data_IF_877571883650
#
_entry.id   IF_877571883650
#
_cell.length_a   1.000
_cell.length_b   1.000
_cell.length_c   1.000
_cell.angle_alpha   90.00
_cell.angle_beta   90.00
_cell.angle_gamma   90.00
#
_symmetry.space_group_name_H-M   'P 1'
#
loop_
_entity.id
_entity.type
_entity.pdbx_description
1 polymer ?
#
# COMPACT_ATOMS: atom_id res chain seq x y z
N UNK A 1 -28.63 9.91 -2.38
CA UNK A 1 -28.00 9.08 -2.95
C UNK A 1 -26.95 8.46 -1.89
N UNK A 2 -26.99 7.00 -1.39
CA UNK A 2 -26.35 7.03 -0.82
C UNK A 2 -24.96 6.67 -1.22
N UNK A 3 -23.78 7.12 -0.79
CA UNK A 3 -22.44 7.30 -1.19
C UNK A 3 -21.77 5.91 -1.43
N UNK A 4 -21.96 5.34 -2.73
CA UNK A 4 -21.12 4.32 -2.92
C UNK A 4 -19.26 4.35 -2.40
N UNK A 5 -19.14 2.90 -1.64
CA UNK A 5 -17.83 2.45 -0.92
C UNK A 5 -17.19 1.84 -1.98
N UNK A 6 -15.74 2.43 -2.50
CA UNK A 6 -14.70 1.83 -3.17
C UNK A 6 -13.53 1.40 -2.35
N UNK A 7 -13.57 0.22 -2.89
CA UNK A 7 -12.05 -0.71 -1.73
C UNK A 7 -11.34 -1.27 -3.09
N UNK A 8 -10.14 -1.25 -2.69
CA UNK A 8 -9.23 -1.64 -4.21
C UNK A 8 -8.37 -2.60 -3.23
N UNK A 9 -8.16 -3.59 -3.73
CA UNK A 9 -7.84 -5.14 -3.65
C UNK A 9 -6.55 -4.85 -4.14
N UNK A 10 -5.56 -4.94 -3.71
CA UNK A 10 -3.91 -4.84 -3.69
C UNK A 10 -3.00 -6.35 -3.18
N UNK A 11 -2.40 -6.71 -3.84
CA UNK A 11 -1.31 -8.01 -3.30
C UNK A 11 -0.31 -8.23 -4.29
N UNK A 12 0.79 -8.96 -4.25
CA UNK A 12 1.75 -9.59 -5.06
C UNK A 12 1.43 -10.41 -6.20
N UNK A 13 1.69 -10.28 -6.98
CA UNK A 13 1.30 -11.93 -7.74
C UNK A 13 1.34 -12.81 -7.60
N UNK A 14 0.67 -14.33 -7.48
CA UNK A 14 0.45 -15.41 -6.92
C UNK A 14 0.19 -15.56 -6.04
N UNK A 15 0.02 -14.47 -4.84
CA UNK A 15 -0.62 -14.38 -3.74
C UNK A 15 -2.25 -14.58 -3.61
N UNK A 16 -3.03 -15.49 -4.57
CA UNK A 16 -4.41 -15.92 -4.30
C UNK A 16 -5.55 -14.19 -4.31
N UNK A 17 -4.65 -13.27 -5.29
CA UNK A 17 -5.39 -12.27 -5.67
C UNK A 17 -7.08 -12.29 -6.25
N UNK A 18 -6.86 -13.04 -7.47
CA UNK A 18 -7.94 -13.28 -8.16
C UNK A 18 -9.03 -14.05 -7.72
N UNK A 19 -8.53 -15.28 -6.94
CA UNK A 19 -9.35 -16.16 -5.98
C UNK A 19 -9.97 -15.09 -5.04
N UNK A 20 -9.61 -14.27 -4.32
CA UNK A 20 -10.36 -13.61 -3.48
C UNK A 20 -10.81 -13.23 -4.03
N UNK A 21 -10.99 -12.16 -5.05
CA UNK A 21 -11.74 -11.15 -5.95
C UNK A 21 -12.81 -11.74 -6.30
N UNK A 22 -12.53 -12.97 -6.85
CA UNK A 22 -14.12 -13.67 -7.55
C UNK A 22 -14.67 -14.42 -6.29
N UNK A 23 -14.27 -14.82 -5.06
CA UNK A 23 -14.57 -15.11 -3.86
C UNK A 23 -15.63 -13.82 -3.16
N UNK A 24 -15.49 -12.58 -3.24
CA UNK A 24 -15.75 -11.48 -3.02
C UNK A 24 -16.65 -10.81 -4.01
N UNK A 25 -16.92 -11.02 -5.02
CA UNK A 25 -17.91 -10.66 -6.40
C UNK A 25 -19.25 -11.52 -7.26
N UNK A 26 -18.58 -12.79 -7.04
CA UNK A 26 -19.06 -13.73 -8.17
C UNK A 26 -18.96 -13.22 -9.28
N UNK A 27 -20.28 -13.41 -9.71
CA UNK A 27 -20.86 -13.09 -10.96
C UNK A 27 -20.75 -11.71 -11.20
N UNK A 28 -20.55 -10.78 -10.60
CA UNK A 28 -21.10 -9.14 -10.45
C UNK A 28 -19.90 -8.34 -11.14
N UNK A 29 -19.12 -8.96 -11.98
CA UNK A 29 -17.84 -8.23 -12.06
C UNK A 29 -18.09 -7.73 -13.43
N UNK A 30 -17.23 -6.27 -13.52
CA UNK A 30 -16.93 -6.12 -15.46
C UNK A 30 -15.23 -6.06 -15.40
N UNK A 31 -15.09 -6.45 -16.76
CA UNK A 31 -13.88 -6.59 -16.90
C UNK A 31 -13.65 -5.89 -18.48
N UNK A 32 -12.19 -5.44 -18.60
CA UNK A 32 -11.95 -4.65 -19.50
C UNK A 32 -10.08 -3.88 -19.31
N UNK A 33 -9.77 -3.31 -20.32
CA UNK A 33 -8.58 -2.79 -20.10
C UNK A 33 -8.53 -1.29 -19.31
N UNK A 34 -7.95 -1.26 -18.59
CA UNK A 34 -7.06 0.43 -17.78
C UNK A 34 -6.68 1.02 -19.16
N UNK A 35 -7.48 2.59 -19.03
CA UNK A 35 -7.48 3.56 -20.13
C UNK A 35 -5.62 3.61 -20.86
N UNK A 36 -6.49 3.06 -22.01
CA UNK A 36 -4.65 3.72 -22.99
C UNK A 36 -3.38 2.39 -23.24
N UNK A 37 -3.65 0.97 -22.25
CA UNK A 37 -2.76 0.21 -22.01
C UNK A 37 -3.73 -0.99 -21.93
N UNK A 38 -2.91 -2.11 -22.05
CA UNK A 38 -3.13 -3.39 -22.25
C UNK A 38 -2.92 -3.88 -20.80
N UNK A 39 -3.46 -3.55 -19.69
CA UNK A 39 -3.43 -4.00 -18.25
C UNK A 39 -5.04 -4.16 -18.29
N UNK A 40 -5.02 -5.45 -17.69
CA UNK A 40 -6.45 -5.93 -17.46
C UNK A 40 -6.86 -4.95 -16.03
N UNK A 41 -8.45 -4.31 -16.23
CA UNK A 41 -8.99 -4.17 -15.20
C UNK A 41 -10.95 -4.81 -14.88
N UNK A 42 -10.46 -5.04 -13.78
CA UNK A 42 -11.26 -5.59 -13.33
C UNK A 42 -12.03 -4.81 -12.31
N UNK A 43 -13.30 -5.03 -12.13
CA UNK A 43 -14.20 -4.62 -10.95
C UNK A 43 -15.28 -5.18 -10.89
N UNK A 44 -15.89 -5.33 -9.17
CA UNK A 44 -16.77 -5.95 -8.92
C UNK A 44 -17.99 -5.51 -8.04
N UNK A 45 -18.86 -5.54 -8.08
CA UNK A 45 -19.86 -5.26 -6.85
C UNK A 45 -19.46 -6.82 -5.97
N UNK A 46 -19.65 -6.33 -4.09
CA UNK A 46 -19.13 -6.88 -3.56
C UNK A 46 -20.75 -8.00 -3.42
N UNK A 47 -20.35 -8.95 -2.86
CA UNK A 47 -21.59 -10.00 -2.52
C UNK A 47 -22.57 -9.45 -1.39
N UNK A 48 -24.15 -9.49 -1.77
CA UNK A 48 -24.56 -8.66 -0.52
C UNK A 48 -24.96 -7.38 -0.19
N UNK A 49 -23.38 -6.43 -0.29
CA UNK A 49 -23.37 -4.85 -0.54
C UNK A 49 -23.42 -4.26 -2.04
N UNK A 50 -24.68 -4.22 -2.35
CA UNK A 50 -24.66 -3.13 -3.75
C UNK A 50 -24.19 -2.17 -4.06
N UNK A 51 -23.44 -1.33 -2.94
CA UNK A 51 -23.20 -0.24 -2.44
C UNK A 51 -21.24 -0.35 -2.36
N UNK A 52 -20.99 -1.29 -2.60
CA UNK A 52 -19.73 -1.64 -2.38
C UNK A 52 -18.82 -2.15 -3.86
N UNK A 53 -18.04 -1.36 -4.24
CA UNK A 53 -17.15 -1.52 -5.35
C UNK A 53 -16.08 -2.12 -5.37
N UNK A 54 -15.60 -3.43 -5.44
CA UNK A 54 -14.39 -3.60 -5.49
C UNK A 54 -13.35 -3.81 -6.62
N UNK A 55 -12.25 -2.91 -6.41
CA UNK A 55 -11.51 -2.80 -7.48
C UNK A 55 -10.37 -3.20 -7.41
N UNK A 56 -10.53 -4.65 -8.46
CA UNK A 56 -9.32 -5.21 -8.40
C UNK A 56 -7.83 -4.82 -9.17
N UNK A 57 -6.82 -4.26 -8.24
CA UNK A 57 -5.54 -3.95 -8.96
C UNK A 57 -4.60 -5.29 -9.88
N UNK A 58 -4.00 -4.45 -10.67
CA UNK A 58 -2.89 -5.40 -10.96
C UNK A 58 -1.91 -6.05 -10.18
N UNK A 59 -1.29 -6.86 -10.19
CA UNK A 59 -0.18 -7.98 -9.41
C UNK A 59 1.11 -7.40 -8.89
N UNK A 60 0.96 -6.55 -8.11
CA UNK A 60 2.81 -5.41 -8.03
C UNK A 60 3.45 -6.04 -6.61
N UNK A 61 4.75 -5.59 -6.64
CA UNK A 61 6.05 -6.20 -5.76
C UNK A 61 5.82 -4.47 -4.66
N UNK A 62 5.68 -3.62 -5.86
CA UNK A 62 6.35 -2.40 -5.08
C UNK A 62 4.69 -1.31 -5.88
N UNK A 63 5.30 -0.26 -5.25
CA UNK A 63 4.34 1.31 -6.38
C UNK A 63 5.25 1.79 -6.51
N UNK A 64 6.18 1.25 -7.12
CA UNK A 64 7.30 1.87 -7.96
C UNK A 64 6.79 2.43 -9.35
N UNK A 65 7.65 3.66 -9.90
CA UNK A 65 7.08 3.98 -11.40
C UNK A 65 7.47 2.72 -12.42
N UNK A 66 8.05 2.06 -12.07
CA UNK A 66 8.92 1.30 -13.40
C UNK A 66 8.77 -0.16 -14.36
N UNK A 67 7.16 -0.50 -13.34
CA UNK A 67 6.39 -1.40 -14.41
C UNK A 67 4.80 -0.86 -14.82
N UNK A 68 4.75 -1.02 -15.94
CA UNK A 68 3.30 -0.89 -16.45
C UNK A 68 2.53 -1.08 -15.31
N UNK A 69 2.33 -2.32 -14.65
CA UNK A 69 1.19 -2.92 -13.78
C UNK A 69 1.07 -1.63 -12.30
N UNK A 70 2.76 -1.51 -12.40
CA UNK A 70 2.78 -0.72 -11.01
C UNK A 70 2.10 0.92 -11.30
N UNK A 71 2.89 1.12 -12.72
CA UNK A 71 2.52 2.42 -12.79
C UNK A 71 0.92 2.95 -12.19
N UNK A 72 -0.26 2.00 -13.03
CA UNK A 72 -1.58 1.56 -13.37
C UNK A 72 -2.00 1.32 -11.91
N UNK A 73 -1.58 0.49 -11.06
CA UNK A 73 -2.14 0.53 -9.57
C UNK A 73 -1.66 1.82 -8.52
N UNK A 74 -0.50 2.40 -9.07
CA UNK A 74 -0.26 3.69 -8.09
C UNK A 74 -0.98 4.83 -8.67
N UNK A 75 -1.10 5.10 -9.67
CA UNK A 75 -1.76 6.43 -10.15
C UNK A 75 -3.10 5.84 -10.05
N UNK A 76 -3.60 4.99 -10.19
CA UNK A 76 -5.47 4.69 -9.26
C UNK A 76 -5.45 4.92 -7.75
N UNK A 77 -4.66 4.35 -7.18
CA UNK A 77 -4.59 4.79 -5.86
C UNK A 77 -4.39 5.89 -5.19
N UNK A 78 -3.45 7.39 -5.86
CA UNK A 78 -3.46 8.73 -6.15
C UNK A 78 -4.42 9.40 -6.40
N UNK A 79 -5.07 9.04 -7.14
CA UNK A 79 -6.07 9.81 -8.30
C UNK A 79 -7.34 9.47 -7.82
N UNK A 80 -7.85 8.58 -7.80
CA UNK A 80 -9.33 7.67 -7.13
C UNK A 80 -9.36 7.81 -5.80
N UNK A 81 -8.12 7.63 -5.08
CA UNK A 81 -8.36 7.48 -3.38
C UNK A 81 -9.39 6.75 -2.87
N UNK A 82 -9.20 5.38 -3.44
CA UNK A 82 -10.27 4.11 -2.55
C UNK A 82 -10.49 4.50 -1.47
N UNK A 83 -11.78 4.09 -0.50
CA UNK A 83 -12.06 4.34 1.06
C UNK A 83 -11.28 3.59 1.55
N UNK A 84 -10.90 2.83 1.28
CA UNK A 84 -9.94 1.63 1.82
C UNK A 84 -9.36 0.75 0.95
N UNK A 85 -8.41 0.21 1.05
CA UNK A 85 -7.33 -1.18 0.92
C UNK A 85 -7.39 -2.41 1.30
N UNK A 86 -8.05 -3.15 0.80
CA UNK A 86 -7.60 -4.45 0.86
C UNK A 86 -6.48 -5.10 1.16
N UNK A 87 -5.71 -5.21 1.40
CA UNK A 87 -3.98 -5.89 0.89
C UNK A 87 -4.22 -7.21 1.32
N UNK A 88 -4.06 -8.24 0.24
CA UNK A 88 -3.79 -9.92 -0.01
C UNK A 88 -2.68 -9.94 0.37
N UNK A 89 -2.21 -10.87 1.17
CA UNK A 89 -0.91 -11.31 1.52
C UNK A 89 -0.39 -13.00 1.83
N UNK A 90 0.52 -13.13 1.10
CA UNK A 90 0.86 -14.65 0.85
C UNK A 90 1.34 -14.95 2.69
N UNK A 91 1.02 -16.05 3.46
CA UNK A 91 1.79 -15.64 4.84
C UNK A 91 3.02 -16.92 4.81
N UNK A 92 3.24 -17.35 3.83
CA UNK A 92 4.41 -18.72 3.22
C UNK A 92 5.26 -17.47 2.63
N UNK A 93 5.31 -16.07 2.48
CA UNK A 93 6.49 -15.32 1.87
C UNK A 93 5.84 -13.83 2.28
N UNK A 94 6.19 -14.04 3.57
CA UNK A 94 5.71 -13.03 4.83
C UNK A 94 6.35 -11.69 4.48
N UNK A 95 7.71 -11.54 4.28
CA UNK A 95 8.65 -10.38 4.48
C UNK A 95 8.67 -9.88 3.08
N UNK A 96 8.50 -10.67 1.73
CA UNK A 96 8.23 -10.31 0.37
C UNK A 96 6.88 -9.41 0.03
N UNK A 97 5.96 -10.09 0.71
CA UNK A 97 4.49 -9.48 0.40
C UNK A 97 4.51 -8.20 1.57
N UNK A 98 5.01 -8.07 2.76
CA UNK A 98 5.10 -6.70 3.29
C UNK A 98 5.87 -5.54 3.09
N UNK A 99 6.51 -5.45 1.94
CA UNK A 99 7.11 -4.72 1.16
C UNK A 99 6.49 -3.48 0.55
N UNK A 100 4.85 -4.80 -0.19
CA UNK A 100 4.01 -3.40 -1.26
C UNK A 100 3.66 -2.85 0.11
N UNK A 101 3.21 -3.65 1.59
CA UNK A 101 2.50 -3.48 2.58
C UNK A 101 2.53 -1.88 3.05
N UNK A 102 4.13 -2.02 3.62
CA UNK A 102 4.54 -0.64 4.29
C UNK A 102 4.13 0.78 2.84
N UNK A 103 4.26 0.65 1.59
CA UNK A 103 4.03 1.54 0.92
C UNK A 103 2.61 1.61 0.56
N UNK A 104 1.58 0.84 0.89
CA UNK A 104 0.22 1.22 0.94
C UNK A 104 0.16 1.90 1.85
N UNK A 105 0.16 1.53 3.68
CA UNK A 105 0.15 2.19 4.66
C UNK A 105 0.19 3.68 4.70
N UNK A 106 1.13 4.38 3.91
CA UNK A 106 1.99 5.34 3.32
C UNK A 106 1.14 6.95 2.47
N UNK A 107 0.09 5.84 2.10
CA UNK A 107 -0.87 6.63 1.30
C UNK A 107 -1.54 7.48 1.93
N UNK A 108 -2.22 6.94 3.14
CA UNK A 108 -3.23 7.90 4.10
C UNK A 108 -4.58 7.47 3.68
N UNK A 109 -4.52 5.80 3.32
CA UNK A 109 -5.89 5.89 3.01
C UNK A 109 -5.78 4.15 4.07
N UNK A 110 -6.96 4.22 4.52
CA UNK A 110 -7.06 2.91 5.46
C UNK A 110 -7.16 1.65 4.89
N UNK A 111 -5.94 0.87 5.08
CA UNK A 111 -5.66 -0.52 5.00
C UNK A 111 -6.41 -1.44 5.62
N UNK A 112 -6.86 -2.98 5.27
CA UNK A 112 -6.89 -4.31 5.92
C UNK A 112 -6.02 -5.05 5.79
N UNK A 113 -5.76 -5.79 6.08
CA UNK A 113 -4.64 -7.07 5.69
C UNK A 113 -5.03 -8.06 5.37
N UNK A 114 -5.32 -8.56 4.58
CA UNK A 114 -5.73 -10.29 4.32
C UNK A 114 -4.89 -11.46 4.17
N UNK A 115 -4.33 -11.98 5.32
CA UNK A 115 -3.18 -13.05 5.61
C UNK A 115 -4.01 -14.41 4.83
N UNK A 116 -3.67 -14.73 3.68
CA UNK A 116 -3.69 -15.44 3.05
C UNK A 116 -2.77 -16.93 3.47
N UNK A 117 -3.37 -18.29 3.01
CA UNK A 117 -2.72 -19.87 3.28
C UNK A 117 -1.66 -19.99 4.73
N UNK A 118 -2.14 -19.46 5.63
CA UNK A 118 -2.00 -19.32 7.05
C UNK A 118 -1.60 -21.13 7.37
N UNK A 119 -2.78 -21.79 6.78
CA UNK A 119 -3.01 -23.31 6.79
C UNK A 119 -1.75 -23.76 6.04
N UNK A 120 -0.65 -23.64 5.59
CA UNK A 120 0.41 -23.86 5.01
C UNK A 120 1.72 -23.51 5.89
N UNK A 121 1.64 -22.44 6.26
CA UNK A 121 2.50 -21.57 7.61
C UNK A 121 2.39 -22.79 8.65
N UNK A 122 1.46 -23.07 8.83
CA UNK A 122 1.52 -24.44 10.03
C UNK A 122 1.37 -25.26 9.64
N UNK A 123 1.19 -26.02 8.37
CA UNK A 123 1.70 -27.33 8.50
C UNK A 123 3.20 -27.30 8.08
N UNK A 124 4.56 -26.23 7.58
CA UNK A 124 5.59 -26.12 7.94
C UNK A 124 6.12 -25.95 9.29
N UNK A 125 5.35 -25.65 10.01
CA UNK A 125 5.93 -25.50 11.54
C UNK A 125 6.23 -24.31 11.69
N UNK A 126 5.52 -23.22 11.29
CA UNK A 126 6.08 -21.60 11.41
C UNK A 126 4.45 -21.37 11.98
N UNK A 127 5.11 -20.21 12.68
CA UNK A 127 4.24 -19.32 13.54
C UNK A 127 4.46 -17.86 12.75
N UNK A 128 2.80 -17.27 12.66
CA UNK A 128 2.74 -15.71 12.43
C UNK A 128 2.10 -15.14 13.71
N UNK A 129 2.63 -14.16 14.28
CA UNK A 129 1.79 -13.33 15.42
C UNK A 129 1.24 -12.21 14.83
N UNK A 130 0.24 -13.11 14.32
CA UNK A 130 -1.01 -11.57 13.87
C UNK A 130 -1.07 -10.50 14.47
N UNK A 131 -1.39 -10.74 16.01
CA UNK A 131 -1.74 -10.12 16.64
C UNK A 131 -0.59 -8.96 16.67
N UNK A 132 0.48 -9.36 17.16
CA UNK A 132 1.71 -8.13 17.13
C UNK A 132 2.16 -7.60 15.92
N UNK A 133 1.58 -8.09 14.53
CA UNK A 133 1.78 -8.30 13.20
C UNK A 133 1.29 -6.47 12.94
N UNK A 134 -0.16 -7.06 13.96
CA UNK A 134 -1.14 -5.93 13.25
C UNK A 134 -1.52 -4.52 14.04
N UNK A 135 -0.69 -4.99 15.52
CA UNK A 135 0.20 -3.80 15.96
C UNK A 135 1.21 -3.25 15.77
N UNK A 136 2.09 -3.51 15.24
CA UNK A 136 3.16 -2.90 14.72
C UNK A 136 2.84 -2.10 13.15
N UNK A 137 2.09 -2.78 12.60
CA UNK A 137 1.51 -2.10 11.08
C UNK A 137 0.23 -0.94 11.37
N UNK A 138 -0.42 -1.25 12.27
CA UNK A 138 -1.56 -0.32 12.88
C UNK A 138 -2.63 -0.89 11.72
N UNK A 139 -2.85 -1.90 11.61
CA UNK A 139 -3.73 -2.48 10.39
C UNK A 139 -4.02 -3.39 11.13
N UNK A 140 -5.98 -3.98 11.02
CA UNK A 140 -6.15 -4.72 11.15
C UNK A 140 -6.40 -5.97 10.11
N UNK A 141 -5.97 -7.05 10.70
CA UNK A 141 -5.14 -8.30 10.17
C UNK A 141 -6.52 -9.76 10.12
N UNK A 142 -6.80 -9.88 8.96
CA UNK A 142 -7.98 -10.90 9.34
C UNK A 142 -7.30 -12.44 8.27
N UNK A 143 -7.25 -13.26 8.91
CA UNK A 143 -7.21 -14.67 8.51
C UNK A 143 -7.99 -15.00 7.34
N UNK A 144 -7.50 -15.30 6.35
CA UNK A 144 -8.13 -16.25 5.30
C UNK A 144 -7.65 -17.55 4.50
N UNK A 145 -8.68 -17.99 4.28
CA UNK A 145 -8.16 -18.94 3.03
C UNK A 145 -9.30 -18.84 1.73
N UNK A 146 -8.49 -17.77 0.83
CA UNK A 146 -8.96 -17.73 -0.62
C UNK A 146 -9.60 -18.83 -1.55
N UNK A 147 -8.52 -19.87 -1.38
CA UNK A 147 -9.55 -21.26 -2.27
C UNK A 147 -10.68 -21.78 -1.30
N UNK A 148 -10.35 -21.56 -0.25
CA UNK A 148 -12.05 -22.19 0.55
C UNK A 148 -12.92 -21.42 0.79
N UNK A 149 -12.64 -20.06 0.77
CA UNK A 149 -13.31 -18.93 1.53
C UNK A 149 -13.40 -18.86 2.60
N UNK A 150 -12.99 -19.18 3.42
CA UNK A 150 -12.92 -18.98 4.99
C UNK A 150 -12.37 -17.31 5.23
N UNK A 151 -13.01 -17.07 5.66
CA UNK A 151 -12.70 -15.38 6.56
C UNK A 151 -12.95 -14.80 5.45
N UNK A 152 -12.98 -14.60 4.03
CA UNK A 152 -13.46 -13.96 3.13
C UNK A 152 -14.12 -13.18 3.07
N UNK A 153 -15.50 -13.10 3.65
CA UNK A 153 -16.82 -11.87 4.09
C UNK A 153 -16.19 -11.37 5.32
N UNK A 154 -15.50 -11.64 6.28
CA UNK A 154 -14.83 -11.24 7.70
C UNK A 154 -13.93 -9.99 7.07
N UNK A 155 -13.04 -10.15 5.46
CA UNK A 155 -12.30 -9.72 5.13
C UNK A 155 -12.56 -8.46 5.15
N UNK A 156 -13.87 -8.49 3.81
CA UNK A 156 -14.20 -7.43 3.15
C UNK A 156 -15.16 -6.76 3.91
N UNK A 157 -15.96 -6.96 5.37
CA UNK A 157 -16.28 -6.40 6.38
C UNK A 157 -15.08 -5.22 7.03
N UNK A 158 -14.56 -5.82 7.53
CA UNK A 158 -13.18 -5.19 7.75
C UNK A 158 -12.88 -3.64 7.13
N UNK A 159 -13.04 -4.39 5.76
CA UNK A 159 -12.61 -3.56 5.06
C UNK A 159 -13.44 -2.16 4.44
N UNK A 160 -15.10 -2.71 4.99
CA UNK A 160 -15.85 -1.82 4.81
C UNK A 160 -15.66 -0.99 6.29
N UNK A 161 -15.48 -1.55 7.14
CA UNK A 161 -15.57 -0.39 8.43
C UNK A 161 -14.52 0.26 8.51
N UNK A 162 -13.15 -0.01 7.98
CA UNK A 162 -11.89 1.00 7.83
C UNK A 162 -12.01 2.14 7.02
N UNK A 163 -12.99 1.68 5.31
CA UNK A 163 -13.69 2.90 4.77
C UNK A 163 -14.89 4.00 5.53
N UNK A 164 -15.45 3.13 6.87
CA UNK A 164 -15.83 4.04 7.40
C UNK A 164 -15.75 5.09 8.30
N UNK A 165 -14.38 4.55 8.90
CA UNK A 165 -13.11 5.35 10.23
C UNK A 165 -12.52 6.57 9.67
N UNK A 166 -11.92 6.40 10.53
CA UNK A 166 -10.87 7.73 10.43
C UNK A 166 -9.89 7.12 9.64
N UNK A 167 -9.18 8.24 9.15
CA UNK A 167 -7.89 7.96 8.12
C UNK A 167 -6.67 7.35 8.89
N UNK A 168 -5.97 6.15 8.33
CA UNK A 168 -4.72 5.75 9.17
C UNK A 168 -3.46 6.99 9.04
N UNK A 169 -2.76 7.22 9.88
CA UNK A 169 -1.61 7.88 9.62
C UNK A 169 -0.45 6.66 10.11
N UNK A 170 0.65 6.69 9.03
CA UNK A 170 1.63 5.74 8.48
C UNK A 170 2.22 5.90 10.03
N UNK A 171 2.53 4.51 10.54
CA UNK A 171 3.10 4.29 11.98
C UNK A 171 4.73 4.42 12.19
N UNK A 172 5.25 3.87 11.04
CA UNK A 172 6.38 3.12 10.77
C UNK A 172 8.15 4.55 10.67
N UNK A 173 9.00 4.16 11.18
CA UNK A 173 9.78 5.05 11.01
C UNK A 173 11.04 5.11 10.00
N UNK A 174 11.62 5.85 9.47
CA UNK A 174 12.61 5.34 9.28
C UNK A 174 13.94 5.88 9.95
N UNK A 175 15.53 5.40 9.30
CA UNK A 175 16.61 6.09 10.74
C UNK A 175 16.15 7.83 10.60
N UNK A 176 17.33 8.08 11.42
CA UNK A 176 17.14 9.52 12.41
C UNK A 176 17.54 10.72 10.91
N UNK A 177 18.68 10.41 9.99
CA UNK A 177 18.80 10.99 9.32
C UNK A 177 17.64 11.37 8.16
N UNK A 178 16.86 9.80 7.70
CA UNK A 178 16.29 10.08 6.91
C UNK A 178 14.62 10.76 7.04
N UNK A 179 14.78 10.47 8.36
CA UNK A 179 13.06 11.07 8.83
C UNK A 179 13.73 12.60 9.16
N UNK A 180 14.60 12.79 9.37
CA UNK A 180 14.90 14.54 9.51
C UNK A 180 14.45 15.23 8.11
N UNK A 181 15.11 14.13 6.76
CA UNK A 181 15.12 14.72 5.47
C UNK A 181 13.65 15.00 4.85
N UNK A 182 13.09 13.75 5.40
CA UNK A 182 11.51 13.71 5.18
C UNK A 182 10.41 15.06 5.73
N UNK A 183 10.63 15.15 6.90
CA UNK A 183 10.40 15.82 7.83
C UNK A 183 10.73 17.67 7.37
N UNK A 184 12.16 17.69 7.14
CA UNK A 184 12.06 19.06 6.44
C UNK A 184 11.35 19.23 4.80
N UNK A 185 11.03 18.24 4.10
CA UNK A 185 10.38 18.40 2.65
C UNK A 185 9.18 18.77 2.48
N UNK A 186 8.53 17.82 4.11
CA UNK A 186 6.90 17.99 4.67
C UNK A 186 6.80 19.45 4.40
N UNK A 187 7.37 19.84 5.52
CA UNK A 187 7.54 21.33 5.62
C UNK A 187 7.66 22.15 4.40
N UNK A 188 8.43 22.11 3.57
CA UNK A 188 8.85 22.86 2.47
C UNK A 188 7.70 22.74 1.14
N UNK A 189 7.64 21.68 1.35
CA UNK A 189 7.00 21.41 0.11
C UNK A 189 5.20 20.60 -0.19
N UNK A 190 5.05 19.93 1.15
CA UNK A 190 3.59 19.24 0.92
C UNK A 190 3.13 19.66 2.13
N UNK A 191 3.33 20.90 2.98
CA UNK A 191 2.53 21.30 4.33
C UNK A 191 0.84 21.53 3.79
N UNK A 192 0.89 22.07 2.70
CA UNK A 192 -0.29 22.34 2.03
C UNK A 192 -1.40 21.44 1.71
N UNK A 193 -1.01 20.26 1.69
CA UNK A 193 -1.50 19.07 1.12
C UNK A 193 -2.19 18.40 2.92
N UNK A 194 -3.51 17.74 2.33
CA UNK A 194 -3.34 16.94 3.83
C UNK A 194 -2.75 16.04 4.33
N UNK A 195 -3.28 15.98 5.94
CA UNK A 195 -1.47 15.69 6.46
C UNK A 195 -1.25 14.15 6.19
N UNK A 196 -2.37 13.31 5.92
CA UNK A 196 -2.67 11.76 5.48
C UNK A 196 -1.52 11.71 4.51
N UNK A 197 -1.65 12.21 3.69
CA UNK A 197 -1.45 12.40 2.37
C UNK A 197 0.24 12.74 2.42
N UNK A 198 0.39 13.63 3.12
CA UNK A 198 2.01 14.32 3.13
C UNK A 198 3.44 13.40 3.08
N UNK A 199 3.57 12.50 3.89
CA UNK A 199 4.54 11.72 4.45
C UNK A 199 4.83 10.83 3.02
N UNK A 200 3.76 10.27 1.83
CA UNK A 200 3.83 9.62 0.80
C UNK A 200 4.74 10.29 -0.27
N UNK A 201 3.89 11.61 -0.34
CA UNK A 201 4.64 12.43 -0.74
C UNK A 201 5.85 12.90 -1.00
N UNK A 202 6.17 13.11 0.28
CA UNK A 202 8.03 13.40 0.93
C UNK A 202 8.92 12.60 0.88
N UNK A 203 8.41 11.36 1.08
CA UNK A 203 9.26 9.90 0.58
C UNK A 203 9.23 10.02 -0.77
N UNK A 204 8.46 10.31 -1.62
CA UNK A 204 8.67 10.17 -3.22
C UNK A 204 9.50 11.89 -3.74
N UNK A 205 9.23 12.52 -2.85
CA UNK A 205 10.14 13.47 -3.57
C UNK A 205 12.06 13.42 -2.69
N UNK A 206 12.04 13.00 -1.65
CA UNK A 206 12.90 12.46 -1.43
C UNK A 206 13.66 11.39 -2.33
N UNK A 207 13.02 10.26 -2.82
CA UNK A 207 13.75 9.19 -4.04
C UNK A 207 13.54 9.97 -5.29
N UNK A 208 13.25 11.37 -5.37
CA UNK A 208 13.45 12.13 -6.82
C UNK A 208 12.42 11.45 -7.88
N UNK A 209 11.61 10.91 -7.21
CA UNK A 209 10.14 10.10 -8.63
C UNK A 209 9.85 11.39 -9.49
N UNK A 210 10.27 11.38 -10.67
CA UNK A 210 9.98 12.42 -12.01
C UNK A 210 8.46 12.72 -11.89
N UNK A 211 7.48 11.63 -12.27
CA UNK A 211 6.10 11.84 -12.03
C UNK A 211 5.76 12.68 -10.98
N UNK A 212 6.11 12.79 -9.91
CA UNK A 212 5.56 13.24 -8.50
C UNK A 212 5.84 14.65 -8.43
N UNK A 213 7.12 14.36 -8.98
CA UNK A 213 8.00 15.56 -9.23
C UNK A 213 7.13 16.96 -10.61
N UNK A 214 6.96 16.08 -11.66
CA UNK A 214 6.07 17.02 -12.50
C UNK A 214 4.78 17.95 -11.69
N UNK A 215 4.54 17.02 -11.42
CA UNK A 215 2.84 16.79 -10.71
C UNK A 215 2.76 18.17 -9.47
N UNK A 216 3.78 18.05 -9.03
CA UNK A 216 3.90 19.37 -7.57
C UNK A 216 4.15 20.33 -7.92
N UNK A 217 5.21 20.66 -9.35
CA UNK A 217 5.41 22.25 -9.60
C UNK A 217 6.38 23.16 -8.16
N UNK A 218 7.27 22.21 -7.13
CA UNK A 218 7.76 22.98 -6.79
C UNK A 218 8.59 24.07 -7.13
N UNK A 219 8.28 25.36 -6.14
CA UNK A 219 9.61 26.34 -6.76
C UNK A 219 10.96 25.91 -7.06
N UNK A 220 12.07 26.21 -7.88
CA UNK A 220 12.98 26.14 -7.95
C UNK A 220 13.92 26.13 -6.87
N UNK A 221 13.82 26.96 -6.02
CA UNK A 221 14.29 27.87 -4.56
C UNK A 221 13.57 26.59 -3.78
N UNK A 222 12.83 26.02 -3.45
CA UNK A 222 12.51 25.16 -2.71
C UNK A 222 13.05 23.89 -2.81
N UNK A 223 13.24 23.59 -4.21
CA UNK A 223 13.63 22.34 -4.51
C UNK A 223 15.40 22.04 -4.38
N UNK A 224 16.50 23.37 -4.40
CA UNK A 224 17.64 23.43 -4.11
C UNK A 224 17.89 23.04 -2.72
N UNK A 225 16.93 23.90 -1.80
CA UNK A 225 16.89 23.47 -0.46
C UNK A 225 16.30 21.70 0.08
N UNK A 226 15.61 21.33 -0.72
CA UNK A 226 14.88 19.84 -0.25
C UNK A 226 16.37 19.15 -1.11
N UNK A 227 17.38 19.46 -2.00
CA UNK A 227 18.09 18.67 -2.91
C UNK A 227 19.27 18.24 -1.50
N UNK A 228 19.47 19.67 -0.72
CA UNK A 228 20.69 19.97 -0.02
C UNK A 228 20.34 19.00 1.11
N UNK A 229 19.13 18.51 1.30
CA UNK A 229 18.81 17.86 2.16
C UNK A 229 18.57 16.09 1.90
N UNK A 230 18.46 16.08 0.57
CA UNK A 230 18.62 14.75 0.65
C UNK A 230 20.59 14.15 0.03
N UNK A 231 21.07 15.26 -0.37
CA UNK A 231 22.58 14.85 -0.35
C UNK A 231 22.88 14.77 1.02
N UNK A 232 23.00 15.36 1.77
CA UNK A 232 22.80 15.23 3.43
C UNK A 232 22.53 13.90 3.58
N UNK A 233 21.75 13.49 3.22
CA UNK A 233 21.43 11.64 3.82
C UNK A 233 21.75 10.72 3.16
N UNK A 234 22.22 11.23 1.65
CA UNK A 234 22.81 10.41 0.83
C UNK A 234 24.61 9.86 1.45
N UNK A 235 25.00 11.09 1.73
CA UNK A 235 26.36 10.91 2.51
C UNK A 235 26.68 10.40 3.77
N UNK A 236 25.64 10.89 4.42
CA UNK A 236 25.34 10.32 5.70
C UNK A 236 25.85 8.46 5.75
N UNK A 237 24.50 8.26 5.00
CA UNK A 237 24.76 7.08 4.32
C UNK A 237 24.96 6.37 3.51
N UNK A 238 25.92 7.49 3.26
CA UNK A 238 26.62 6.37 1.37
C UNK A 238 26.24 5.24 0.91
N UNK A 239 25.05 6.18 0.35
CA UNK A 239 24.01 5.41 -0.78
C UNK A 239 23.05 6.70 -1.28
N UNK A 240 22.38 6.01 -2.76
CA UNK A 240 21.51 7.00 -3.44
C UNK A 240 20.26 6.90 -2.73
N UNK A 241 19.51 7.99 -2.75
CA UNK A 241 18.35 8.02 -1.85
C UNK A 241 17.34 6.89 -2.08
N UNK A 242 16.74 6.44 -3.12
CA UNK A 242 15.75 5.49 -3.37
C UNK A 242 16.22 4.04 -3.17
N UNK A 243 18.10 3.77 -3.12
CA UNK A 243 18.82 2.81 -2.28
C UNK A 243 18.25 2.72 -1.00
N UNK A 244 18.67 4.04 -0.26
CA UNK A 244 18.16 4.02 1.32
C UNK A 244 16.88 3.93 1.45
N UNK A 245 15.93 4.25 0.82
CA UNK A 245 14.36 4.05 1.03
C UNK A 245 14.28 2.49 0.83
N UNK A 246 14.52 2.41 0.37
CA UNK A 246 14.17 0.27 0.12
C UNK A 246 15.33 -0.34 1.18
N UNK A 247 16.66 -0.05 1.27
CA UNK A 247 16.74 -0.49 2.28
C UNK A 247 16.33 -0.56 4.06
N UNK A 248 16.06 0.84 4.22
CA UNK A 248 14.92 1.09 5.34
C UNK A 248 13.61 0.26 5.51
N UNK A 249 13.35 0.29 4.36
CA UNK A 249 11.90 -0.54 4.56
C UNK A 249 12.20 -2.13 4.99
N UNK A 250 13.25 -2.65 4.42
CA UNK A 250 13.64 -4.02 4.60
C UNK A 250 14.07 -4.30 6.02
N UNK A 251 14.81 -3.31 6.26
CA UNK A 251 14.90 -2.74 7.91
C UNK A 251 13.94 -3.03 8.96
N UNK A 252 12.82 -2.29 8.65
CA UNK A 252 11.87 -2.16 9.49
C UNK A 252 11.27 -3.48 9.27
N UNK A 253 10.48 -3.70 7.98
CA UNK A 253 10.28 -5.48 7.79
C UNK A 253 10.79 -6.48 8.77
N UNK A 254 12.49 -6.48 8.63
CA UNK A 254 13.21 -7.08 9.55
C UNK A 254 12.84 -7.27 11.04
N UNK A 255 12.63 -6.25 11.44
CA UNK A 255 12.17 -5.84 12.89
C UNK A 255 11.33 -6.85 13.24
N UNK A 256 9.75 -6.33 12.76
CA UNK A 256 8.70 -6.53 12.18
C UNK A 256 8.48 -8.25 12.65
N UNK A 257 9.35 -8.85 11.42
CA UNK A 257 9.16 -10.10 11.49
C UNK A 257 9.96 -11.06 12.98
N UNK A 258 10.53 -10.44 13.25
CA UNK A 258 11.49 -10.82 14.32
C UNK A 258 10.81 -11.12 15.77
N UNK A 259 10.01 -9.98 15.84
CA UNK A 259 8.61 -10.17 16.85
C UNK A 259 7.51 -11.41 17.15
#
# INVERSE_FOLDING_TARGET
MEKQIKIALAGNPNCGKTTLFNALTGSNQFVGNWPGVTVEKKEGKLKKHDDVVIMDLPGIYSLSPYTLEEVVARNYLITERPDAILNIIDGTNLERNLYLTTQLTELGIPVVIAINMMDIVRKNGDEINVKELSRELGCEIIEISALKGDGVMDAAEAAIRAAKGTKTVPMHTFSGPVEHAIAHIEEAAVHNMPEEQQRWYAIKIFERDDKVLEKLSIPTETMNHIEEDIKAAETELDDDAESIITNERYIYIAQIIKG
#
